data_IF_786802962521
#
_entry.id   IF_786802962521
#
_cell.length_a   1.000
_cell.length_b   1.000
_cell.length_c   1.000
_cell.angle_alpha   90.00
_cell.angle_beta   90.00
_cell.angle_gamma   90.00
#
_symmetry.space_group_name_H-M   'P 1'
#
loop_
_entity.id
_entity.type
_entity.pdbx_description
1 polymer ?
#
# COMPACT_ATOMS: atom_id res chain seq x y z
N UNK A 1 5.76 2.23 -2.73
CA UNK A 1 4.81 2.33 -4.02
C UNK A 1 3.49 1.63 -3.64
N UNK A 2 2.70 1.56 -4.25
CA UNK A 2 1.21 0.95 -3.45
C UNK A 2 0.35 1.40 -5.05
N UNK A 3 0.04 0.53 -5.84
CA UNK A 3 -1.12 0.68 -6.61
C UNK A 3 -2.85 0.75 -6.53
N UNK A 4 -3.50 1.81 -7.01
CA UNK A 4 -4.62 1.50 -6.46
C UNK A 4 -5.61 1.88 -8.06
N UNK A 5 -6.20 0.84 -8.51
CA UNK A 5 -7.67 1.71 -9.22
C UNK A 5 -8.77 2.06 -8.70
N UNK A 6 -8.71 2.90 -10.05
CA UNK A 6 -10.50 3.77 -9.64
C UNK A 6 -11.12 4.07 -11.39
N UNK A 7 -12.14 3.90 -11.13
CA UNK A 7 -13.59 4.27 -12.68
C UNK A 7 -13.05 5.32 -13.22
N UNK A 8 -12.78 5.74 -14.20
CA UNK A 8 -12.31 6.50 -15.29
C UNK A 8 -11.39 8.00 -14.39
N UNK A 9 -10.24 8.29 -15.73
CA UNK A 9 -9.72 9.00 -15.91
C UNK A 9 -9.10 10.27 -14.65
N UNK A 10 -8.31 10.46 -14.55
CA UNK A 10 -7.27 11.17 -13.57
C UNK A 10 -7.10 12.81 -14.19
N UNK A 11 -7.37 13.63 -13.80
CA UNK A 11 -7.46 14.88 -13.98
C UNK A 11 -6.18 15.60 -13.53
N UNK A 12 -5.43 14.53 -12.80
CA UNK A 12 -4.82 15.64 -12.24
C UNK A 12 -3.34 14.94 -11.92
N UNK A 13 -1.91 15.38 -11.91
CA UNK A 13 -0.76 15.06 -11.95
C UNK A 13 -0.21 14.31 -10.87
N UNK A 14 0.37 12.77 -10.75
CA UNK A 14 0.64 11.93 -9.35
C UNK A 14 1.50 12.81 -8.35
N UNK A 15 2.31 13.68 -8.98
CA UNK A 15 3.16 14.32 -7.87
C UNK A 15 2.48 15.35 -7.21
N UNK A 16 1.67 15.94 -8.06
CA UNK A 16 0.71 17.23 -6.84
C UNK A 16 -0.02 16.60 -6.14
N UNK A 17 -0.46 15.29 -6.84
CA UNK A 17 -2.05 14.46 -5.61
C UNK A 17 -1.34 14.18 -4.24
N UNK A 18 -0.05 13.74 -4.43
CA UNK A 18 0.88 13.25 -3.46
C UNK A 18 1.06 14.22 -1.95
N UNK A 19 1.26 15.06 -2.95
CA UNK A 19 1.60 16.72 -2.03
C UNK A 19 0.05 16.81 -1.00
N UNK A 20 -1.20 17.03 -1.74
CA UNK A 20 -2.72 17.07 -1.21
C UNK A 20 -2.71 15.95 -0.39
N UNK A 21 -2.45 14.39 -0.24
CA UNK A 21 -2.76 13.69 0.26
C UNK A 21 -1.45 13.66 1.94
N UNK A 22 -0.40 14.20 1.53
CA UNK A 22 0.84 14.53 3.01
C UNK A 22 -0.46 15.51 3.97
N UNK A 23 -0.63 16.61 3.07
CA UNK A 23 -0.71 17.84 3.92
C UNK A 23 -2.50 17.36 4.67
N UNK A 24 -3.24 16.65 3.56
CA UNK A 24 -4.47 16.18 4.63
C UNK A 24 -4.26 14.85 5.64
N UNK A 25 -3.39 14.42 5.74
CA UNK A 25 -2.80 13.62 6.96
C UNK A 25 -2.58 14.26 7.92
N UNK A 26 -1.78 15.44 8.17
CA UNK A 26 -1.13 16.31 8.75
C UNK A 26 -2.01 17.00 9.51
N UNK A 27 -3.16 17.24 9.01
CA UNK A 27 -4.44 17.87 9.42
C UNK A 27 -5.87 16.60 10.05
N UNK A 28 -5.58 15.32 9.90
CA UNK A 28 -6.78 14.37 9.84
C UNK A 28 -6.00 13.32 10.76
N UNK A 29 -5.10 12.96 10.48
CA UNK A 29 -3.74 11.58 10.79
C UNK A 29 -2.55 11.93 11.03
N UNK A 30 -2.24 12.62 11.68
CA UNK A 30 -1.41 12.61 12.15
C UNK A 30 0.23 12.10 12.21
N UNK A 31 -0.61 11.24 13.06
CA UNK A 31 0.22 9.43 13.53
C UNK A 31 0.75 9.09 12.66
N UNK A 32 0.31 8.60 11.21
CA UNK A 32 0.08 7.61 10.29
C UNK A 32 1.43 7.72 9.17
N UNK A 33 2.56 8.61 9.60
CA UNK A 33 3.49 8.34 9.01
C UNK A 33 3.56 8.32 7.00
N UNK A 34 2.85 9.29 6.76
CA UNK A 34 2.71 8.92 5.45
C UNK A 34 3.75 9.36 4.25
N UNK A 35 4.86 9.93 4.67
CA UNK A 35 5.43 11.00 3.76
C UNK A 35 6.02 9.10 2.45
N UNK A 36 6.44 8.15 3.28
CA UNK A 36 6.64 7.37 2.53
C UNK A 36 5.58 6.70 1.77
N UNK A 37 4.14 6.76 2.06
CA UNK A 37 3.27 6.30 1.60
C UNK A 37 2.87 6.78 0.01
N UNK A 38 3.46 5.76 -0.87
CA UNK A 38 3.17 6.54 -2.39
C UNK A 38 1.85 5.70 -3.15
N UNK A 39 0.65 6.29 -3.47
CA UNK A 39 -0.34 5.51 -4.13
C UNK A 39 -0.13 6.01 -5.85
N UNK A 40 -0.25 5.30 -6.74
CA UNK A 40 -0.35 5.01 -7.90
C UNK A 40 -1.94 4.82 -8.21
N UNK A 41 -2.39 6.11 -8.62
CA UNK A 41 -3.65 5.53 -9.11
C UNK A 41 -3.89 4.90 -10.39
N UNK A 42 -4.41 3.77 -10.74
CA UNK A 42 -4.57 3.46 -12.38
C UNK A 42 -6.38 3.11 -12.30
N UNK A 43 -6.43 3.67 -13.85
CA UNK A 43 -7.99 3.33 -14.16
C UNK A 43 -8.27 1.83 -14.54
N UNK A 44 -9.08 1.69 -13.88
CA UNK A 44 -9.54 0.39 -14.11
C UNK A 44 -9.98 -0.35 -15.97
N UNK A 45 -10.43 1.06 -16.72
CA UNK A 45 -10.74 1.00 -18.12
C UNK A 45 -9.61 0.36 -18.97
N UNK A 46 -8.49 0.60 -18.30
CA UNK A 46 -7.02 0.76 -19.32
C UNK A 46 -6.17 -0.46 -18.84
N UNK A 47 -6.48 -0.69 -17.41
CA UNK A 47 -5.37 -1.26 -16.32
C UNK A 47 -6.21 -2.89 -16.42
N UNK A 48 -5.55 -4.50 -16.06
CA UNK A 48 -5.67 -5.56 -16.43
C UNK A 48 -5.89 -5.57 -14.67
N UNK A 49 -6.86 -5.83 -14.24
CA UNK A 49 -7.32 -6.66 -12.90
C UNK A 49 -6.56 -7.12 -12.40
N UNK A 50 -5.55 -7.39 -11.28
CA UNK A 50 -4.86 -8.56 -11.32
C UNK A 50 -5.23 -9.75 -9.93
N UNK A 51 -5.11 -10.45 -9.22
CA UNK A 51 -5.61 -11.07 -8.08
C UNK A 51 -5.66 -10.32 -6.92
N UNK A 52 -6.58 -10.68 -6.41
CA UNK A 52 -6.12 -9.96 -4.94
C UNK A 52 -5.61 -10.43 -3.57
N UNK A 53 -4.84 -9.90 -3.31
CA UNK A 53 -4.28 -10.43 -2.21
C UNK A 53 -4.35 -9.65 -1.09
N UNK A 54 -4.39 -10.36 -0.13
CA UNK A 54 -4.79 -9.53 1.56
C UNK A 54 -3.83 -8.60 1.75
N UNK A 55 -4.47 -7.36 2.34
CA UNK A 55 -3.51 -6.73 3.05
C UNK A 55 -3.00 -6.75 4.21
N UNK A 56 -1.47 -6.41 4.05
CA UNK A 56 -0.53 -6.66 5.56
C UNK A 56 -1.91 -5.70 6.42
N UNK A 57 -1.67 -5.86 7.93
CA UNK A 57 -2.48 -5.21 8.98
C UNK A 57 -2.28 -3.61 8.89
N UNK A 58 -0.40 -3.58 8.95
CA UNK A 58 0.42 -2.37 8.79
C UNK A 58 -0.37 -1.20 7.48
N UNK A 59 -0.27 -1.70 6.29
CA UNK A 59 -1.22 -1.14 5.27
C UNK A 59 -2.52 -1.12 5.73
N UNK A 60 -3.34 -1.74 6.24
CA UNK A 60 -5.04 -1.47 6.41
C UNK A 60 -5.04 -0.03 6.66
N UNK A 61 -4.58 0.20 7.93
CA UNK A 61 -5.01 1.84 8.31
C UNK A 61 -4.42 2.77 7.21
N UNK A 62 -3.40 2.71 6.52
CA UNK A 62 -2.70 3.51 5.89
C UNK A 62 -3.56 3.59 4.00
N UNK A 63 -4.16 2.50 3.90
CA UNK A 63 -5.35 2.33 2.76
C UNK A 63 -6.49 2.75 2.75
N UNK A 64 -7.39 2.60 3.92
CA UNK A 64 -8.69 3.31 4.61
C UNK A 64 -8.83 4.78 4.54
N UNK A 65 -7.05 5.02 4.88
CA UNK A 65 -7.18 6.63 5.38
C UNK A 65 -6.58 7.29 3.80
N UNK A 66 -6.15 6.68 3.10
CA UNK A 66 -5.99 6.87 1.53
C UNK A 66 -7.75 7.14 1.21
N UNK A 67 -8.16 5.86 1.09
CA UNK A 67 -9.68 6.12 0.70
C UNK A 67 -10.21 7.41 0.95
N UNK A 68 -10.46 8.12 2.26
CA UNK A 68 -11.10 8.70 3.11
C UNK A 68 -10.81 10.18 2.17
N UNK A 69 -9.11 10.34 2.21
CA UNK A 69 -8.69 11.37 1.59
C UNK A 69 -9.23 11.37 -0.36
N UNK A 70 -8.74 10.08 -0.76
CA UNK A 70 -9.60 9.95 -2.20
C UNK A 70 -10.86 10.03 -2.27
N UNK A 71 -11.57 10.07 -1.56
CA UNK A 71 -13.34 10.29 -1.56
C UNK A 71 -13.50 11.62 -1.05
N UNK A 72 -12.74 12.44 -0.34
CA UNK A 72 -12.87 14.12 0.27
C UNK A 72 -12.87 14.85 -1.36
N UNK A 73 -12.11 14.52 -2.52
CA UNK A 73 -12.74 15.25 -3.48
C UNK A 73 -13.72 14.90 -4.23
N UNK A 74 -14.29 16.01 -4.67
CA UNK A 74 -14.97 16.33 -5.01
C UNK A 74 -15.48 15.11 -6.61
N UNK A 75 -14.46 14.87 -7.09
CA UNK A 75 -14.88 14.11 -8.50
C UNK A 75 -14.85 12.16 -8.11
N UNK A 76 -14.92 12.33 -6.98
CA UNK A 76 -13.76 11.07 -6.71
C UNK A 76 -14.73 10.34 -5.30
N UNK A 77 -16.06 11.46 -4.84
CA UNK A 77 -16.86 10.60 -3.57
C UNK A 77 -17.65 9.41 -4.19
N UNK A 78 -17.89 9.25 -5.25
CA UNK A 78 -18.39 7.87 -5.73
C UNK A 78 -17.30 6.58 -5.97
N UNK A 79 -16.02 7.15 -6.04
CA UNK A 79 -14.95 6.27 -6.51
C UNK A 79 -14.55 4.82 -5.45
N UNK A 80 -14.71 3.67 -5.87
CA UNK A 80 -14.51 2.58 -5.16
C UNK A 80 -12.88 2.56 -5.69
N UNK A 81 -11.89 2.36 -4.65
CA UNK A 81 -10.48 2.06 -4.93
C UNK A 81 -10.35 0.72 -4.86
N UNK A 82 -9.39 0.19 -5.54
CA UNK A 82 -8.92 -1.69 -5.22
C UNK A 82 -7.73 -2.08 -5.64
N UNK A 83 -7.22 -1.84 -4.40
CA UNK A 83 -5.28 -2.04 -4.22
C UNK A 83 -5.12 -3.33 -5.02
N UNK A 84 -3.94 -3.12 -5.70
CA UNK A 84 -3.08 -3.83 -6.61
C UNK A 84 -1.60 -4.15 -5.80
N UNK A 85 -1.58 -5.34 -4.89
CA UNK A 85 -0.76 -5.43 -4.26
C UNK A 85 0.98 -6.19 -4.78
N UNK A 86 0.24 -7.21 -5.93
CA UNK A 86 1.26 -8.20 -6.52
C UNK A 86 1.91 -6.66 -7.88
N UNK A 87 1.61 -6.02 -8.03
CA UNK A 87 2.79 -4.66 -9.03
C UNK A 87 3.22 -3.96 -7.87
N UNK A 88 2.58 -3.67 -6.59
CA UNK A 88 3.18 -2.51 -5.65
C UNK A 88 4.75 -3.49 -5.05
N UNK A 89 5.74 -2.20 -4.98
CA UNK A 89 6.58 -2.54 -3.96
C UNK A 89 6.74 -1.49 -2.86
N UNK A 90 7.26 -2.01 -1.99
CA UNK A 90 8.04 -1.37 -0.29
C UNK A 90 9.46 -2.08 -0.36
N UNK A 91 9.90 -0.92 0.95
CA UNK A 91 11.00 -1.56 1.09
C UNK A 91 11.08 -1.64 2.65
N UNK A 92 11.71 -2.97 2.85
CA UNK A 92 11.68 -3.49 4.19
C UNK A 92 12.88 -3.40 4.87
N UNK A 93 12.93 -3.13 6.32
CA UNK A 93 14.26 -3.36 6.95
C UNK A 93 14.11 -4.40 7.45
N UNK A 94 15.77 -5.15 8.19
CA UNK A 94 15.60 -6.69 8.05
C UNK A 94 16.75 -6.81 9.22
N UNK A 95 16.53 -6.87 10.38
CA UNK A 95 17.73 -6.87 11.10
C UNK A 95 18.72 -8.42 10.98
N UNK A 96 19.33 -8.77 10.40
CA UNK A 96 19.87 -10.33 10.58
C UNK A 96 20.77 -10.59 12.23
N UNK A 97 20.67 -12.03 12.16
CA UNK A 97 21.44 -12.31 13.46
C UNK A 97 22.58 -11.66 14.00
N UNK A 98 23.40 -10.89 12.63
CA UNK A 98 24.77 -10.61 12.81
C UNK A 98 24.55 -9.33 13.58
N UNK A 99 23.62 -8.89 13.82
CA UNK A 99 23.05 -7.23 14.15
C UNK A 99 23.29 -6.26 12.78
N UNK A 100 23.64 -7.12 11.41
CA UNK A 100 23.61 -5.81 10.48
C UNK A 100 22.36 -5.77 9.96
N UNK A 101 21.85 -4.51 9.93
CA UNK A 101 20.26 -3.95 9.48
C UNK A 101 20.91 -4.06 7.91
N UNK A 102 19.91 -4.63 6.81
CA UNK A 102 20.02 -4.51 5.58
C UNK A 102 18.88 -3.71 5.01
N UNK A 103 18.32 -3.27 4.08
CA UNK A 103 17.08 -2.29 3.17
C UNK A 103 17.21 -3.34 2.17
N UNK A 104 15.79 -3.90 1.99
CA UNK A 104 14.95 -4.56 1.13
C UNK A 104 14.43 -4.45 0.34
N UNK A 105 14.23 -3.76 -1.03
CA UNK A 105 13.39 -3.18 -1.76
C UNK A 105 12.71 -5.00 -2.73
N UNK A 106 10.74 -5.10 -2.12
CA UNK A 106 10.28 -6.29 -2.26
C UNK A 106 9.05 -5.66 -2.61
N UNK A 107 8.80 -6.62 -3.57
CA UNK A 107 7.07 -6.72 -3.56
C UNK A 107 6.12 -6.49 -2.17
N UNK A 108 4.75 -5.74 -2.55
CA UNK A 108 4.21 -5.55 -1.38
C UNK A 108 3.60 -6.93 -0.59
N UNK A 109 3.41 -8.06 -1.78
CA UNK A 109 2.95 -9.43 -1.41
C UNK A 109 3.97 -10.12 -0.74
N UNK A 110 4.99 -10.10 -0.93
CA UNK A 110 6.68 -10.54 -0.27
C UNK A 110 6.94 -9.73 0.51
N UNK A 111 6.46 -8.96 1.14
CA UNK A 111 6.69 -7.79 2.83
C UNK A 111 5.59 -8.58 3.49
N UNK A 112 4.28 -9.05 3.38
CA UNK A 112 3.62 -9.79 3.90
C UNK A 112 4.29 -11.13 4.55
N UNK A 113 4.51 -11.83 3.19
CA UNK A 113 5.28 -13.10 4.20
C UNK A 113 6.43 -13.12 4.95
N UNK A 114 6.90 -11.99 4.20
CA UNK A 114 8.81 -12.20 5.17
C UNK A 114 7.56 -11.67 6.73
N UNK A 115 7.06 -11.08 7.12
CA UNK A 115 6.59 -10.24 8.71
C UNK A 115 5.82 -11.44 9.14
N UNK A 116 5.71 -12.60 8.41
CA UNK A 116 4.45 -13.68 9.03
C UNK A 116 5.61 -14.63 10.24
N UNK A 117 7.36 -14.42 8.98
CA UNK A 117 8.28 -14.99 10.08
C UNK A 117 8.77 -14.15 11.19
N UNK A 118 8.31 -12.81 11.09
CA UNK A 118 9.10 -12.17 12.40
C UNK A 118 7.53 -12.59 14.26
N UNK A 119 6.62 -12.95 13.17
CA UNK A 119 5.66 -12.92 14.61
C UNK A 119 5.71 -14.51 14.23
N UNK A 120 5.64 -15.64 13.92
CA UNK A 120 5.23 -17.13 13.69
C UNK A 120 6.44 -18.23 13.96
N UNK A 121 7.35 -17.67 14.11
CA UNK A 121 8.51 -18.75 14.04
C UNK A 121 9.44 -18.85 12.66
N UNK A 122 10.63 -19.58 12.59
CA UNK A 122 11.37 -19.40 11.37
C UNK A 122 11.41 -20.44 9.89
N UNK A 123 10.33 -20.93 10.25
CA UNK A 123 9.74 -22.19 9.66
C UNK A 123 8.11 -22.02 9.42
N UNK A 124 7.68 -21.49 8.06
CA UNK A 124 6.15 -22.00 7.41
C UNK A 124 5.86 -22.68 6.65
N UNK A 125 5.31 -23.48 6.80
CA UNK A 125 4.83 -24.59 5.47
C UNK A 125 3.89 -23.49 4.16
N UNK A 126 4.04 -23.53 3.33
CA UNK A 126 3.63 -23.15 2.50
C UNK A 126 1.65 -22.63 2.44
N UNK A 127 1.50 -23.71 2.88
CA UNK A 127 0.08 -24.36 3.36
C UNK A 127 -0.37 -22.93 4.32
N UNK A 128 0.42 -22.87 5.38
CA UNK A 128 0.17 -21.74 6.45
C UNK A 128 0.49 -20.67 5.89
N UNK A 129 1.33 -20.11 4.77
CA UNK A 129 1.09 -18.81 4.30
C UNK A 129 -0.14 -18.62 3.46
N UNK A 130 -0.71 -19.56 3.28
CA UNK A 130 -2.04 -19.18 2.37
C UNK A 130 -3.13 -19.04 3.21
N UNK A 131 -3.54 -19.52 4.57
CA UNK A 131 -4.45 -19.70 5.07
C UNK A 131 -4.34 -18.05 6.36
#
# INVERSE_FOLDING_TARGET
>A
MVSAHYDTNLVESNATFHGKWVAWCAANAPQLGVQNFHVTPLDGAYWPLCERVRLPNELISLTQTYEKFYRSHPHHASRILRWQLMDSTTTVEMVLPSRQIITLQVSAAAAVILRLFVSYTSRLSAKQILE
#
